data_IF_519674165572
#
_entry.id   IF_519674165572
#
_cell.length_a   1.000
_cell.length_b   1.000
_cell.length_c   1.000
_cell.angle_alpha   90.00
_cell.angle_beta   90.00
_cell.angle_gamma   90.00
#
_symmetry.space_group_name_H-M   'P 1'
#
loop_
_entity.id
_entity.type
_entity.pdbx_description
1 polymer ?
#
# COMPACT_ATOMS: atom_id res chain seq x y z
N UNK A 1 13.64 26.66 -17.89
CA UNK A 1 12.52 25.09 -18.21
C UNK A 1 12.75 24.11 -16.76
N UNK A 2 11.76 24.54 -16.23
CA UNK A 2 11.62 23.39 -15.24
C UNK A 2 10.92 21.90 -15.81
N UNK A 3 12.02 21.07 -16.48
CA UNK A 3 10.77 19.80 -16.56
C UNK A 3 9.85 19.45 -15.82
N UNK A 4 8.75 19.10 -16.30
CA UNK A 4 7.96 18.94 -15.23
C UNK A 4 8.19 17.25 -14.75
N UNK A 5 8.38 17.35 -13.47
CA UNK A 5 8.60 16.01 -12.61
C UNK A 5 7.36 15.08 -13.16
N UNK A 6 7.67 13.47 -13.93
CA UNK A 6 6.85 12.45 -14.14
C UNK A 6 7.31 11.64 -13.43
N UNK A 7 6.46 10.76 -13.02
CA UNK A 7 6.48 9.53 -12.12
C UNK A 7 6.55 8.69 -13.28
N UNK A 8 7.65 8.24 -13.32
CA UNK A 8 7.89 6.52 -14.46
C UNK A 8 8.28 5.75 -13.84
N UNK A 9 7.36 4.81 -14.29
CA UNK A 9 7.21 3.47 -13.98
C UNK A 9 7.48 2.13 -14.56
N UNK A 10 8.41 1.70 -14.83
CA UNK A 10 8.95 0.65 -15.14
C UNK A 10 8.17 -1.09 -15.15
N UNK A 11 7.37 -1.28 -15.85
CA UNK A 11 6.18 -2.46 -15.86
C UNK A 11 7.09 -3.45 -16.17
N UNK A 12 6.81 -4.49 -16.15
CA UNK A 12 7.54 -6.06 -16.62
C UNK A 12 8.74 -5.65 -16.06
N UNK A 13 9.64 -5.11 -15.39
CA UNK A 13 10.79 -4.65 -15.09
C UNK A 13 11.85 -5.09 -13.90
N UNK A 14 12.23 -6.04 -12.85
CA UNK A 14 13.11 -6.06 -12.20
C UNK A 14 14.98 -5.06 -12.09
N UNK A 15 14.68 -4.78 -11.09
CA UNK A 15 16.45 -4.07 -11.13
C UNK A 15 16.72 -4.74 -9.58
N UNK A 16 17.27 -6.29 -10.04
CA UNK A 16 18.00 -7.44 -8.58
C UNK A 16 18.91 -6.85 -7.60
N UNK A 17 18.72 -7.25 -6.74
CA UNK A 17 19.59 -7.03 -5.34
C UNK A 17 19.52 -5.94 -4.48
N UNK A 18 20.73 -5.45 -4.13
CA UNK A 18 20.76 -4.11 -3.19
C UNK A 18 19.43 -3.61 -2.39
N UNK A 19 18.54 -4.68 -2.16
CA UNK A 19 17.64 -4.44 -1.35
C UNK A 19 18.16 -3.73 0.35
N UNK A 20 17.33 -2.58 0.68
CA UNK A 20 17.72 -2.38 2.24
C UNK A 20 16.51 -2.61 2.81
N UNK A 21 15.57 -2.89 2.27
CA UNK A 21 14.04 -3.10 2.89
C UNK A 21 13.53 -3.91 2.15
N UNK A 22 12.49 -5.06 2.46
CA UNK A 22 11.05 -5.94 2.12
C UNK A 22 9.74 -4.83 2.80
N UNK A 23 9.19 -4.45 2.50
CA UNK A 23 7.98 -3.78 3.00
C UNK A 23 6.73 -4.26 2.18
N UNK A 24 5.77 -4.33 2.89
CA UNK A 24 4.12 -4.46 1.84
C UNK A 24 3.68 -3.01 1.21
N UNK A 25 3.77 -2.89 0.49
CA UNK A 25 2.72 -1.98 -0.48
C UNK A 25 1.58 -2.95 -1.44
N UNK A 26 0.55 -1.87 -1.45
CA UNK A 26 -0.70 -2.54 -2.07
C UNK A 26 -0.76 -2.30 -3.46
N UNK A 27 0.34 -1.09 -3.94
CA UNK A 27 0.20 -0.59 -5.49
C UNK A 27 1.65 0.17 -5.55
N UNK A 28 1.94 0.24 -6.92
CA UNK A 28 3.59 0.75 -7.64
C UNK A 28 3.58 2.22 -6.55
N UNK A 29 2.51 2.63 -6.95
CA UNK A 29 2.30 3.98 -6.28
C UNK A 29 2.50 4.42 -4.74
N UNK A 30 2.31 3.58 -3.76
CA UNK A 30 2.66 3.07 -2.47
C UNK A 30 3.92 2.50 -2.37
N UNK A 31 4.39 1.93 -3.08
CA UNK A 31 5.66 1.71 -2.96
C UNK A 31 6.56 2.66 -3.34
N UNK A 32 6.36 3.63 -4.16
CA UNK A 32 7.17 4.90 -4.93
C UNK A 32 7.17 5.58 -3.17
N UNK A 33 5.76 5.92 -2.55
CA UNK A 33 5.58 6.80 -1.27
C UNK A 33 7.02 6.07 -0.61
N UNK A 34 6.71 5.13 0.03
CA UNK A 34 7.84 4.48 0.76
C UNK A 34 8.92 4.57 0.62
N UNK A 35 9.57 4.32 -1.08
CA UNK A 35 11.37 4.78 -1.63
C UNK A 35 11.54 6.21 -1.06
N UNK A 36 10.45 7.10 -1.63
CA UNK A 36 10.47 8.51 -1.39
C UNK A 36 10.60 8.87 0.12
N UNK A 37 9.93 8.16 1.11
CA UNK A 37 10.26 8.52 2.60
C UNK A 37 11.29 7.69 3.11
N UNK A 38 11.48 6.76 2.53
CA UNK A 38 12.96 6.06 3.06
C UNK A 38 14.60 6.80 2.73
N UNK A 39 15.15 7.61 3.27
CA UNK A 39 16.15 8.41 3.32
C UNK A 39 17.51 7.86 2.38
N UNK A 40 17.61 6.74 2.73
CA UNK A 40 18.75 5.63 1.54
C UNK A 40 17.73 5.31 0.61
N UNK A 41 16.44 5.13 0.48
CA UNK A 41 16.10 4.54 -0.65
C UNK A 41 16.37 4.81 -2.10
N UNK A 42 17.26 4.63 -3.51
CA UNK A 42 17.39 5.06 -4.84
C UNK A 42 16.53 4.75 -5.74
N UNK A 43 15.96 3.90 -5.33
CA UNK A 43 14.85 3.33 -6.56
C UNK A 43 13.73 1.66 -5.61
N UNK A 44 12.90 1.23 -6.41
CA UNK A 44 12.37 0.14 -5.94
C UNK A 44 12.23 -0.52 -7.03
N UNK A 45 11.41 -2.21 -6.52
CA UNK A 45 11.06 -3.28 -7.34
C UNK A 45 9.86 -3.29 -6.52
N UNK A 46 8.30 -3.53 -7.47
CA UNK A 46 7.64 -3.30 -6.58
C UNK A 46 6.89 -5.33 -7.44
N UNK A 47 6.75 -5.68 -5.96
CA UNK A 47 6.22 -7.06 -7.01
C UNK A 47 4.43 -7.82 -6.83
N UNK A 48 3.51 -7.58 -7.86
CA UNK A 48 2.32 -7.15 -7.53
C UNK A 48 1.43 -8.24 -7.14
N UNK A 49 1.72 -9.60 -7.38
CA UNK A 49 1.30 -10.78 -6.87
C UNK A 49 1.52 -10.82 -5.59
N UNK A 50 2.68 -10.86 -4.72
CA UNK A 50 3.01 -10.60 -3.79
C UNK A 50 2.76 -9.67 -2.24
N UNK A 51 2.64 -8.14 -3.21
CA UNK A 51 2.69 -6.94 -2.63
C UNK A 51 4.11 -6.59 -1.80
N UNK A 52 4.94 -7.25 -2.55
CA UNK A 52 6.20 -6.76 -1.91
C UNK A 52 6.87 -5.15 -2.75
N UNK A 53 7.43 -4.90 -1.70
CA UNK A 53 7.67 -3.52 -2.05
C UNK A 53 9.22 -3.72 -1.55
N UNK A 54 10.53 -3.51 -2.13
CA UNK A 54 11.39 -3.70 -2.48
C UNK A 54 12.36 -2.35 -2.37
N UNK A 55 13.11 -1.73 -1.24
CA UNK A 55 13.41 -0.76 -1.54
C UNK A 55 14.81 -0.73 -1.41
N UNK A 56 15.50 -0.37 -2.20
CA UNK A 56 16.87 -0.55 -2.98
C UNK A 56 18.02 0.65 -3.23
N UNK A 57 19.35 0.39 -2.96
CA UNK A 57 20.19 1.29 -2.81
C UNK A 57 21.39 0.58 -3.50
N UNK A 58 21.62 1.43 -4.73
CA UNK A 58 22.89 1.28 -5.23
C UNK A 58 22.87 2.27 -6.02
N UNK A 59 24.95 2.88 -5.96
CA UNK A 59 25.26 3.66 -7.18
C UNK A 59 26.21 3.02 -8.04
N UNK A 60 26.80 1.56 -8.30
CA UNK A 60 27.75 1.26 -8.72
C UNK A 60 26.71 0.94 -10.33
N UNK A 61 25.89 0.19 -10.42
CA UNK A 61 25.58 -0.20 -11.69
C UNK A 61 23.18 -0.63 -11.55
N UNK A 62 23.31 0.52 -12.19
CA UNK A 62 21.42 -0.62 -12.24
C UNK A 62 21.09 -1.03 -13.33
N UNK A 63 21.14 -2.74 -13.09
CA UNK A 63 20.91 -3.24 -14.67
C UNK A 63 19.61 -3.74 -14.48
N UNK A 64 19.03 -3.80 -15.52
CA UNK A 64 16.88 -3.90 -15.24
C UNK A 64 16.87 -4.92 -16.26
N UNK A 65 16.37 -5.88 -15.75
CA UNK A 65 15.92 -7.28 -16.04
C UNK A 65 14.40 -6.97 -16.48
N UNK A 66 13.84 -7.75 -17.49
CA UNK A 66 13.00 -7.77 -18.03
C UNK A 66 12.03 -9.18 -17.54
N UNK A 67 11.01 -8.73 -16.33
CA UNK A 67 10.23 -9.75 -15.24
C UNK A 67 9.07 -9.38 -15.06
N UNK A 68 8.31 -10.27 -15.56
CA UNK A 68 6.51 -10.26 -15.32
C UNK A 68 6.41 -9.90 -13.81
N UNK A 69 5.09 -9.36 -13.64
CA UNK A 69 4.87 -9.06 -12.21
C UNK A 69 5.50 -7.85 -11.28
N UNK A 70 6.69 -8.09 -11.90
CA UNK A 70 7.56 -6.85 -11.42
C UNK A 70 7.10 -5.44 -11.92
N UNK A 71 6.86 -4.25 -11.10
CA UNK A 71 7.33 -2.98 -11.91
C UNK A 71 8.37 -1.86 -10.83
N UNK A 72 9.16 -1.71 -11.45
CA UNK A 72 10.43 -0.65 -10.86
C UNK A 72 10.27 0.67 -11.34
N UNK A 73 10.78 1.33 -10.49
CA UNK A 73 10.43 2.91 -10.31
C UNK A 73 11.75 3.53 -9.25
N UNK A 74 11.77 4.81 -9.68
CA UNK A 74 12.47 6.30 -8.77
C UNK A 74 11.61 6.44 -8.24
N UNK A 75 12.19 7.32 -6.62
CA UNK A 75 11.13 7.80 -5.35
C UNK A 75 11.05 9.33 -6.04
N UNK A 76 10.15 9.98 -5.87
CA UNK A 76 9.34 11.48 -6.13
C UNK A 76 9.99 12.45 -5.48
N UNK A 77 10.92 12.14 -4.67
CA UNK A 77 11.29 13.52 -3.90
C UNK A 77 11.60 14.90 -4.09
N UNK A 78 11.59 14.94 -5.61
CA UNK A 78 11.58 16.10 -6.08
C UNK A 78 10.20 16.12 -7.14
N UNK A 79 9.11 15.68 -6.92
CA UNK A 79 7.88 15.44 -7.86
C UNK A 79 6.31 15.42 -6.14
N UNK A 80 5.53 15.90 -7.06
CA UNK A 80 4.37 16.06 -6.33
C UNK A 80 3.75 13.55 -6.26
N UNK A 81 3.91 13.64 -4.66
CA UNK A 81 3.50 12.20 -4.73
C UNK A 81 1.73 11.94 -5.17
N UNK A 82 1.43 10.94 -5.88
CA UNK A 82 0.21 10.44 -6.11
C UNK A 82 0.42 9.72 -5.00
N UNK A 83 -1.02 10.44 -4.22
CA UNK A 83 -1.76 9.43 -3.27
C UNK A 83 -3.26 9.16 -3.54
N UNK A 84 -3.68 9.47 -5.04
CA UNK A 84 -4.65 8.35 -5.21
C UNK A 84 -4.95 6.81 -4.64
N UNK A 85 -4.10 5.99 -4.65
CA UNK A 85 -4.26 5.20 -3.70
C UNK A 85 -4.56 5.46 -2.42
N UNK A 86 -4.47 5.56 -1.44
CA UNK A 86 -5.13 6.21 -0.28
C UNK A 86 -6.43 5.90 -0.09
N UNK A 87 -7.09 6.73 -1.14
CA UNK A 87 -8.83 6.64 -1.30
C UNK A 87 -9.27 5.36 -2.63
N UNK A 88 -7.99 4.37 -2.75
CA UNK A 88 -8.39 3.30 -3.52
C UNK A 88 -9.07 2.15 -2.46
N UNK A 89 -9.93 1.55 -2.71
CA UNK A 89 -10.57 0.30 -2.10
C UNK A 89 -9.56 -0.82 -2.70
N UNK A 90 -9.45 -1.84 -1.70
CA UNK A 90 -8.44 -2.67 -2.37
C UNK A 90 -9.45 -4.24 -2.01
N UNK A 91 -10.09 -4.51 -3.29
CA UNK A 91 -10.82 -5.80 -3.14
C UNK A 91 -10.18 -6.70 -3.54
N UNK A 92 -10.86 -8.29 -2.44
CA UNK A 92 -10.02 -9.36 -1.79
C UNK A 92 -8.74 -9.18 -1.35
N UNK A 93 -8.57 -8.33 -1.02
CA UNK A 93 -7.41 -7.99 0.18
C UNK A 93 -7.15 -8.06 1.12
N UNK A 94 -6.43 -8.78 2.36
CA UNK A 94 -6.72 -8.56 3.64
C UNK A 94 -4.96 -8.19 4.38
N UNK A 95 -5.58 -7.17 4.96
CA UNK A 95 -4.13 -6.62 5.39
C UNK A 95 -4.22 -6.96 6.87
N UNK A 96 -3.29 -7.90 7.31
CA UNK A 96 -3.19 -8.99 7.83
C UNK A 96 -2.71 -8.28 9.63
N UNK A 97 -3.17 -8.53 10.55
CA UNK A 97 -2.45 -8.15 12.14
C UNK A 97 -2.66 -6.93 12.17
N UNK A 98 -2.31 -6.10 13.46
CA UNK A 98 -2.19 -4.93 14.03
C UNK A 98 -3.86 -4.31 14.25
N UNK A 99 -4.78 -5.38 14.62
CA UNK A 99 -5.95 -5.26 14.87
C UNK A 99 -6.14 -4.48 15.92
N UNK A 100 -6.17 -2.88 16.10
CA UNK A 100 -6.83 -2.45 17.30
C UNK A 100 -8.20 -2.93 17.96
N UNK A 101 -9.21 -2.66 17.12
CA UNK A 101 -10.72 -3.09 17.15
C UNK A 101 -11.11 -3.61 16.37
N UNK A 102 -12.41 -4.06 16.28
CA UNK A 102 -13.36 -4.57 15.28
C UNK A 102 -15.04 -4.28 15.64
N UNK A 103 -15.41 -4.01 14.51
CA UNK A 103 -16.82 -3.69 14.95
C UNK A 103 -17.95 -4.27 13.76
N UNK A 104 -18.83 -4.26 14.48
CA UNK A 104 -19.91 -5.22 13.04
C UNK A 104 -20.47 -4.08 12.31
N UNK A 105 -20.81 -4.08 11.02
CA UNK A 105 -21.39 -3.11 9.94
C UNK A 105 -21.81 -4.12 8.93
N UNK A 106 -22.91 -3.09 7.71
CA UNK A 106 -23.20 -3.91 6.88
C UNK A 106 -22.55 -3.71 5.42
N UNK A 107 -21.45 -2.62 5.14
CA UNK A 107 -21.01 -2.28 4.07
C UNK A 107 -19.59 -1.80 4.02
N UNK A 108 -18.62 -1.92 3.11
CA UNK A 108 -17.24 -1.20 2.99
C UNK A 108 -16.96 -0.41 3.57
N UNK A 109 -17.89 0.88 2.76
CA UNK A 109 -18.10 2.28 3.07
C UNK A 109 -18.04 2.86 4.22
N UNK A 110 -19.03 2.81 5.23
CA UNK A 110 -19.11 1.95 6.83
C UNK A 110 -17.63 2.04 6.93
N UNK A 111 -16.86 1.03 6.80
CA UNK A 111 -15.64 1.15 7.39
C UNK A 111 -14.88 1.73 7.34
N UNK A 112 -14.65 2.21 6.33
CA UNK A 112 -13.62 3.05 5.77
C UNK A 112 -14.17 4.61 6.49
N UNK A 113 -15.61 4.64 6.72
CA UNK A 113 -16.25 5.98 7.38
C UNK A 113 -15.06 6.19 8.95
N UNK A 114 -15.54 4.67 9.35
CA UNK A 114 -14.98 4.67 11.07
C UNK A 114 -14.04 4.57 11.13
N UNK A 115 -12.82 3.96 10.29
CA UNK A 115 -11.10 4.28 10.37
C UNK A 115 -11.16 5.40 9.84
N UNK A 116 -11.69 6.14 9.16
CA UNK A 116 -11.75 7.17 9.25
C UNK A 116 -11.34 8.54 9.70
N UNK A 117 -12.81 8.55 10.64
CA UNK A 117 -13.29 8.94 11.70
C UNK A 117 -12.54 8.68 13.26
N UNK A 118 -11.87 7.45 13.07
CA UNK A 118 -10.91 6.84 14.38
C UNK A 118 -9.35 7.81 14.21
N UNK A 119 -9.31 8.17 15.24
CA UNK A 119 -7.80 8.87 15.29
C UNK A 119 -6.54 7.99 15.18
N UNK A 120 -6.52 6.71 15.76
CA UNK A 120 -5.72 5.42 15.68
C UNK A 120 -5.87 4.84 14.74
N UNK A 121 -6.99 4.54 13.89
CA UNK A 121 -6.57 3.82 13.21
C UNK A 121 -6.30 4.65 11.62
N UNK A 122 -5.24 3.46 10.73
CA UNK A 122 -4.54 3.96 9.92
C UNK A 122 -5.01 3.18 8.54
N UNK A 123 -5.34 2.30 8.74
CA UNK A 123 -6.11 1.01 7.51
C UNK A 123 -6.96 0.31 8.43
N UNK A 124 -7.85 -0.49 7.05
CA UNK A 124 -9.01 -1.82 7.72
C UNK A 124 -9.12 -2.47 6.88
N UNK A 125 -9.88 -3.74 7.23
CA UNK A 125 -10.14 -4.91 6.70
C UNK A 125 -11.40 -5.01 6.83
N UNK A 126 -12.17 -4.83 5.67
CA UNK A 126 -13.98 -4.93 5.79
C UNK A 126 -14.38 -6.78 5.25
N UNK A 127 -15.02 -7.41 5.99
CA UNK A 127 -15.20 -9.29 5.50
C UNK A 127 -16.64 -9.25 5.35
N UNK A 128 -16.73 -9.35 3.83
CA UNK A 128 -18.40 -9.27 3.40
C UNK A 128 -19.10 -10.26 4.38
N UNK A 129 -20.34 -10.18 4.11
CA UNK A 129 -21.72 -10.85 4.74
C UNK A 129 -21.58 -12.33 4.04
N UNK A 130 -20.91 -12.96 3.21
CA UNK A 130 -20.76 -13.92 2.30
C UNK A 130 -19.51 -14.58 2.93
N UNK A 131 -18.79 -14.38 3.72
CA UNK A 131 -17.79 -15.06 4.14
C UNK A 131 -17.73 -16.29 4.17
N UNK A 132 -17.16 -17.40 4.04
CA UNK A 132 -17.43 -18.45 4.60
C UNK A 132 -17.72 -18.73 6.07
N UNK A 133 -16.43 -18.18 6.91
CA UNK A 133 -16.79 -18.24 8.17
C UNK A 133 -17.89 -17.48 8.85
N UNK A 134 -18.58 -17.64 9.26
CA UNK A 134 -19.66 -17.25 9.68
C UNK A 134 -19.16 -16.12 10.72
N UNK A 135 -18.29 -16.47 11.94
CA UNK A 135 -17.86 -15.50 13.06
C UNK A 135 -17.09 -13.93 12.60
N UNK A 136 -16.82 -14.34 11.33
CA UNK A 136 -16.23 -13.00 10.54
C UNK A 136 -17.12 -12.17 9.55
N UNK A 137 -17.73 -12.59 9.61
CA UNK A 137 -18.90 -12.30 8.60
C UNK A 137 -19.17 -10.48 8.94
N UNK A 138 -19.26 -9.64 8.17
CA UNK A 138 -19.76 -8.06 8.30
C UNK A 138 -18.43 -7.40 9.15
N UNK A 139 -17.54 -7.81 9.26
CA UNK A 139 -16.10 -7.23 10.40
C UNK A 139 -15.92 -6.45 9.75
N UNK A 140 -15.92 -5.03 10.23
CA UNK A 140 -14.80 -4.04 10.44
C UNK A 140 -14.01 -4.27 11.17
N UNK A 141 -12.33 -4.38 10.84
CA UNK A 141 -10.90 -4.74 11.56
C UNK A 141 -10.61 -3.21 11.53
N UNK A 142 -10.57 -2.61 12.35
CA UNK A 142 -9.40 -1.32 12.72
C UNK A 142 -8.38 -1.54 13.09
N UNK A 143 -7.11 -1.00 12.30
CA UNK A 143 -6.07 -1.56 12.59
C UNK A 143 -4.71 -0.17 12.39
N UNK A 144 -3.93 -0.68 13.06
CA UNK A 144 -2.65 0.47 13.18
C UNK A 144 -1.82 -0.01 13.39
N UNK A 145 -0.37 0.39 12.76
CA UNK A 145 0.82 -0.01 12.89
C UNK A 145 1.66 1.57 14.25
N UNK A 146 2.79 1.03 15.11
CA UNK A 146 4.06 2.04 15.62
C UNK A 146 4.74 2.54 14.26
N UNK A 147 4.96 1.85 13.98
CA UNK A 147 6.19 2.06 12.57
C UNK A 147 5.67 2.91 11.24
N UNK A 148 6.27 2.72 10.45
CA UNK A 148 5.85 3.55 8.96
C UNK A 148 4.43 2.37 8.39
N UNK A 149 3.62 3.44 8.02
CA UNK A 149 1.90 3.41 8.18
C UNK A 149 1.95 2.36 6.78
N UNK A 150 2.17 1.40 6.96
CA UNK A 150 2.18 0.34 5.77
C UNK A 150 1.43 -1.12 6.44
N UNK A 151 0.70 -1.75 5.99
CA UNK A 151 0.25 -2.97 6.47
C UNK A 151 1.33 -3.95 6.61
N UNK A 152 1.56 -5.03 7.75
CA UNK A 152 2.68 -5.39 7.90
C UNK A 152 2.31 -6.80 7.09
N UNK A 153 1.45 -7.09 6.57
CA UNK A 153 1.03 -8.28 5.64
C UNK A 153 0.09 -7.67 4.54
N UNK A 154 -0.20 -8.33 3.50
CA UNK A 154 -1.00 -7.91 2.39
C UNK A 154 -1.38 -9.37 2.13
N UNK A 155 -2.34 -9.80 1.96
CA UNK A 155 -2.82 -11.20 1.38
C UNK A 155 -3.95 -11.11 0.40
N UNK A 156 -3.80 -11.87 -0.37
CA UNK A 156 -5.19 -12.14 -1.46
C UNK A 156 -6.17 -13.03 -0.45
N UNK A 157 -7.86 -12.55 -0.23
CA UNK A 157 -8.47 -13.02 0.49
C UNK A 157 -10.06 -12.67 -0.13
N UNK A 158 -10.68 -13.51 -1.08
CA UNK A 158 -12.14 -13.10 -1.34
C UNK A 158 -12.90 -13.18 -0.50
N UNK A 159 -13.58 -12.21 -0.69
CA UNK A 159 -14.74 -11.54 0.44
C UNK A 159 -14.07 -10.66 1.35
N UNK A 160 -13.07 -9.78 1.05
CA UNK A 160 -12.60 -9.05 2.21
C UNK A 160 -12.22 -7.60 0.92
N UNK A 161 -12.32 -6.27 1.65
CA UNK A 161 -12.41 -5.75 1.20
C UNK A 161 -11.12 -4.44 2.04
N UNK A 162 -10.15 -4.06 1.53
CA UNK A 162 -9.35 -3.26 2.39
C UNK A 162 -8.72 -2.14 2.39
N UNK A 163 -8.70 -0.87 2.57
CA UNK A 163 -8.36 0.49 2.26
C UNK A 163 -7.34 1.41 3.68
N UNK A 164 -7.21 2.44 3.50
CA UNK A 164 -6.58 3.66 4.08
C UNK A 164 -7.36 4.79 4.62
N UNK A 165 -6.67 4.91 6.03
CA UNK A 165 -7.57 6.61 6.70
C UNK A 165 -7.11 7.46 5.20
N UNK A 166 -8.41 8.28 4.75
CA UNK A 166 -8.45 9.18 4.39
C UNK A 166 -8.11 10.76 4.64
N UNK A 167 -7.95 10.63 6.36
CA UNK A 167 -8.09 12.22 7.12
C UNK A 167 -6.46 12.65 6.67
N UNK A 168 -5.53 12.18 6.42
CA UNK A 168 -4.54 12.97 6.15
C UNK A 168 -4.35 13.12 3.95
N UNK A 169 -5.57 13.12 3.27
CA UNK A 169 -5.30 13.53 2.14
C UNK A 169 -6.28 14.93 2.18
N UNK A 170 -4.82 15.96 1.59
CA UNK A 170 -5.75 17.02 1.53
C UNK A 170 -6.49 16.83 0.28
N UNK A 171 -7.38 17.67 0.75
CA UNK A 171 -8.76 17.52 -0.48
C UNK A 171 -7.94 18.40 -1.29
N UNK A 172 -7.53 18.70 -2.43
CA UNK A 172 -7.36 19.13 -3.22
C UNK A 172 -8.47 19.96 -3.97
N UNK A 173 -9.02 20.93 -3.05
CA UNK A 173 -10.43 21.75 -3.15
C UNK A 173 -9.72 22.60 -4.83
#
# INVERSE_FOLDING_TARGET
VHGACQNTFFANTDIPGNDLERVKAVSVEHCQVMCSAHPQCTYFSFHGDEFDCYLKNNQNSLVAEAKEGFTSGLPARACQLDNGWLSKPYEEIDFQGSDIDFEVMDDAQQCQTTCTASPHCQFHTYVHNNFDHPTYRRRCYLKRVITLPAPPKAVKLTEAISGFSTRDCRATV
#
